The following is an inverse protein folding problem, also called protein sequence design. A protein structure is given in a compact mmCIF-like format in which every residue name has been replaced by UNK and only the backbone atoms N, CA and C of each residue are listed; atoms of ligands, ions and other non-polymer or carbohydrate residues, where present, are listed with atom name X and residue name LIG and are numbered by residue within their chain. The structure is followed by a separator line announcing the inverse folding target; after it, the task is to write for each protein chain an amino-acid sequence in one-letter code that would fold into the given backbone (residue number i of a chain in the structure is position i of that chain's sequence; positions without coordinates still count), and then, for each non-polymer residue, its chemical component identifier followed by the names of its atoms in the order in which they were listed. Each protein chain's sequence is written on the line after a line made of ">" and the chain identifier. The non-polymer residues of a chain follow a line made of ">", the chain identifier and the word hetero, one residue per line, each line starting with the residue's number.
data_IF_812832475339
#
_entry.id   IF_812832475339
#
_cell.length_a   1.000
_cell.length_b   1.000
_cell.length_c   1.000
_cell.angle_alpha   90.00
_cell.angle_beta   90.00
_cell.angle_gamma   90.00
#
_symmetry.space_group_name_H-M   'P 1'
#
loop_
_entity.id
_entity.type
_entity.pdbx_description
1 polymer ?
#
# COMPACT_ATOMS: atom_id res chain seq x y z
N UNK A 1 15.58 18.71 3.19
CA UNK A 1 14.77 17.54 3.82
C UNK A 1 14.76 16.87 2.98
N UNK A 2 14.92 15.54 2.35
CA UNK A 2 14.47 14.47 0.99
C UNK A 2 12.97 14.03 1.36
N UNK A 3 12.07 14.86 1.08
CA UNK A 3 10.71 14.44 1.47
C UNK A 3 10.03 12.83 0.46
N UNK A 4 10.22 11.89 0.85
CA UNK A 4 9.20 10.85 -0.10
C UNK A 4 8.65 11.10 -1.35
N UNK A 5 8.89 11.66 -2.58
CA UNK A 5 7.88 11.51 -3.54
C UNK A 5 6.40 10.85 -3.01
N UNK A 6 6.55 8.94 -3.22
CA UNK A 6 5.58 8.59 -2.51
C UNK A 6 5.52 8.05 -1.60
N UNK A 7 4.57 8.01 -0.34
CA UNK A 7 4.75 7.12 0.71
C UNK A 7 3.22 6.29 1.02
N UNK A 8 3.01 5.41 1.18
CA UNK A 8 2.10 4.58 1.33
C UNK A 8 2.52 3.85 2.38
N UNK A 9 1.63 3.91 3.43
CA UNK A 9 1.57 3.11 5.08
C UNK A 9 0.25 2.45 5.24
N UNK A 10 0.39 0.97 5.76
CA UNK A 10 -0.62 0.48 6.05
C UNK A 10 -1.65 0.00 4.40
N UNK A 11 -1.22 0.11 3.89
CA UNK A 11 -2.23 -0.12 2.49
C UNK A 11 -2.69 -1.77 2.36
N UNK A 12 -3.92 -2.30 2.80
CA UNK A 12 -4.96 -3.12 2.82
C UNK A 12 -5.58 -2.87 1.61
N UNK A 13 -5.37 -4.09 0.58
CA UNK A 13 -6.37 -4.44 -0.31
C UNK A 13 -6.98 -5.59 -0.58
N UNK A 14 -8.10 -5.78 -0.77
CA UNK A 14 -9.18 -7.05 -0.72
C UNK A 14 -10.09 -7.11 -1.98
N UNK A 15 -10.44 -8.19 -2.80
CA UNK A 15 -11.57 -8.30 -3.98
C UNK A 15 -12.45 -9.38 -3.09
N UNK A 16 -13.82 -9.02 -4.27
CA UNK A 16 -14.54 -10.23 -3.53
C UNK A 16 -15.91 -9.27 -2.74
N UNK A 17 -16.71 -9.84 -1.90
CA UNK A 17 -17.87 -9.16 -1.09
C UNK A 17 -17.90 -10.35 -0.11
N UNK A 18 -18.50 -9.98 0.89
CA UNK A 18 -18.86 -11.21 2.12
C UNK A 18 -18.10 -11.80 2.23
N UNK A 19 -18.54 -13.17 2.44
CA UNK A 19 -17.39 -14.43 2.96
C UNK A 19 -16.75 -14.41 1.52
N UNK A 20 -16.57 -14.12 0.50
CA UNK A 20 -15.61 -14.50 -0.19
C UNK A 20 -14.68 -13.38 -0.61
N UNK A 21 -14.34 -12.50 0.01
CA UNK A 21 -13.55 -11.31 0.57
C UNK A 21 -12.08 -12.02 0.32
N UNK A 22 -11.04 -12.01 -0.33
CA UNK A 22 -10.22 -12.43 -0.12
C UNK A 22 -9.05 -11.36 -0.32
N UNK A 23 -8.37 -11.21 0.55
CA UNK A 23 -7.21 -9.63 1.02
C UNK A 23 -6.01 -10.40 -0.31
N UNK A 24 -5.43 -9.39 -0.81
CA UNK A 24 -4.65 -9.65 -1.46
C UNK A 24 -3.23 -8.61 -1.43
N UNK A 25 -3.22 -7.45 -0.50
CA UNK A 25 -2.29 -6.82 0.06
C UNK A 25 -2.88 -6.64 1.67
N UNK A 26 -1.20 -7.22 2.33
CA UNK A 26 -1.59 -6.92 3.56
C UNK A 26 -0.44 -5.93 4.03
N UNK A 27 -0.53 -4.85 5.21
CA UNK A 27 -0.07 -4.02 5.39
C UNK A 27 1.42 -3.69 4.97
N UNK A 28 0.98 -3.05 3.70
CA UNK A 28 1.77 -2.83 2.45
C UNK A 28 2.77 -1.16 3.46
N UNK A 29 3.55 -1.55 3.26
CA UNK A 29 4.55 0.13 3.85
C UNK A 29 5.40 0.15 2.62
N UNK A 30 5.49 1.38 1.80
CA UNK A 30 6.58 1.37 0.42
C UNK A 30 6.58 3.03 0.60
N UNK A 31 7.54 3.38 0.55
CA UNK A 31 8.29 4.67 0.41
C UNK A 31 9.06 4.52 -1.07
N UNK A 32 8.89 5.38 -1.77
CA UNK A 32 9.33 5.81 -3.52
C UNK A 32 10.01 7.07 -3.04
N UNK A 33 11.98 7.33 -2.55
CA UNK A 33 12.32 8.37 -3.33
C UNK A 33 12.23 9.10 -4.30
N UNK A 34 12.71 10.56 -4.89
CA UNK A 34 12.70 11.52 -5.91
C UNK A 34 14.32 10.54 -5.92
N UNK A 35 14.48 9.99 -7.13
CA UNK A 35 15.51 9.80 -7.43
C UNK A 35 15.68 10.28 -9.10
N UNK A 36 16.21 11.83 -9.02
CA UNK A 36 16.42 12.36 -10.10
C UNK A 36 17.27 11.89 -11.09
#
# INVERSE_FOLDING_TARGET
>A
MNFPKLRIKGLHKSFGTGARRTEVLRDINLNLADNE
#
